data_IF_578687865007
#
_entry.id   IF_578687865007
#
_cell.length_a   1.000
_cell.length_b   1.000
_cell.length_c   1.000
_cell.angle_alpha   90.00
_cell.angle_beta   90.00
_cell.angle_gamma   90.00
#
_symmetry.space_group_name_H-M   'P 1'
#
loop_
_entity.id
_entity.type
_entity.pdbx_description
1 polymer ?
#
# COMPACT_ATOMS: atom_id res chain seq x y z
N UNK A 1 -35.25 -6.80 -13.90
CA UNK A 1 -33.83 -6.55 -14.36
C UNK A 1 -33.61 -6.82 -15.28
N UNK A 2 -33.19 -6.01 -16.70
CA UNK A 2 -33.38 -6.31 -17.82
C UNK A 2 -32.46 -7.45 -17.92
N UNK A 3 -30.79 -7.09 -17.35
CA UNK A 3 -29.87 -7.64 -17.64
C UNK A 3 -29.40 -9.20 -16.47
N UNK A 4 -30.59 -9.85 -16.00
CA UNK A 4 -30.20 -10.75 -15.39
C UNK A 4 -28.94 -11.40 -15.41
N UNK A 5 -28.73 -11.89 -16.77
CA UNK A 5 -27.25 -12.96 -16.48
C UNK A 5 -25.91 -12.50 -16.15
N UNK A 6 -25.92 -10.77 -16.28
CA UNK A 6 -24.78 -10.10 -16.22
C UNK A 6 -24.77 -9.29 -14.54
N UNK A 7 -26.19 -9.06 -14.26
CA UNK A 7 -26.20 -9.05 -12.89
C UNK A 7 -25.58 -9.84 -11.97
N UNK A 8 -26.40 -11.72 -12.26
CA UNK A 8 -26.09 -12.22 -11.74
C UNK A 8 -24.74 -12.86 -12.04
N UNK A 9 -23.85 -12.86 -12.73
CA UNK A 9 -22.35 -13.21 -12.97
C UNK A 9 -21.46 -12.23 -12.25
N UNK A 10 -21.86 -11.03 -12.09
CA UNK A 10 -21.26 -10.17 -11.06
C UNK A 10 -21.60 -9.75 -9.43
N UNK A 11 -22.67 -10.98 -9.13
CA UNK A 11 -23.52 -11.24 -8.18
C UNK A 11 -24.40 -10.06 -7.15
N UNK A 12 -24.66 -9.49 -8.36
CA UNK A 12 -25.72 -7.91 -7.73
C UNK A 12 -26.69 -8.68 -7.21
N UNK A 13 -26.97 -8.27 -5.74
CA UNK A 13 -28.28 -8.53 -5.15
C UNK A 13 -29.50 -7.68 -4.62
N UNK A 14 -29.03 -6.09 -4.59
CA UNK A 14 -29.35 -5.08 -4.27
C UNK A 14 -28.90 -3.32 -5.02
N UNK A 15 -30.09 -2.99 -4.97
CA UNK A 15 -29.86 -1.46 -5.49
C UNK A 15 -29.17 -0.48 -4.85
N UNK A 16 -29.09 0.56 -5.64
CA UNK A 16 -27.89 0.85 -5.88
C UNK A 16 -26.49 -0.48 -5.78
N UNK A 17 -25.86 -1.12 -6.78
CA UNK A 17 -24.60 -1.67 -6.21
C UNK A 17 -23.60 -0.92 -7.54
N UNK A 18 -22.37 -0.51 -7.42
CA UNK A 18 -21.59 0.25 -7.62
C UNK A 18 -20.49 -0.66 -7.49
N UNK A 19 -20.08 -1.34 -8.46
CA UNK A 19 -18.48 -1.74 -9.01
C UNK A 19 -17.64 -1.47 -10.01
N UNK A 20 -16.69 -1.37 -9.73
CA UNK A 20 -15.12 -1.13 -10.25
C UNK A 20 -14.90 -2.00 -11.19
N UNK A 21 -14.47 -1.61 -12.70
CA UNK A 21 -13.54 -2.56 -13.11
C UNK A 21 -12.66 -2.02 -13.54
N UNK A 22 -11.60 -3.46 -13.99
CA UNK A 22 -10.11 -2.53 -14.08
C UNK A 22 -9.77 -3.56 -15.22
N UNK A 23 -9.04 -3.32 -16.56
CA UNK A 23 -8.81 -3.99 -17.70
C UNK A 23 -9.46 -5.23 -17.76
N UNK A 24 -10.93 -5.30 -17.25
CA UNK A 24 -12.41 -5.79 -17.63
C UNK A 24 -12.66 -6.66 -16.86
N UNK A 25 -11.67 -6.58 -15.61
CA UNK A 25 -11.87 -7.94 -14.60
C UNK A 25 -12.50 -6.95 -13.25
N UNK A 26 -13.31 -7.69 -12.31
CA UNK A 26 -14.31 -6.88 -10.95
C UNK A 26 -13.15 -6.71 -10.21
N UNK A 27 -12.81 -5.67 -10.06
CA UNK A 27 -11.78 -5.16 -8.86
C UNK A 27 -12.59 -4.73 -7.67
N UNK A 28 -13.74 -5.22 -7.59
CA UNK A 28 -14.49 -4.95 -6.02
C UNK A 28 -15.83 -3.93 -6.34
N UNK A 29 -16.21 -3.86 -4.47
CA UNK A 29 -17.26 -2.59 -4.76
C UNK A 29 -17.13 -1.50 -4.57
N UNK A 30 -17.88 -0.32 -4.94
CA UNK A 30 -17.56 0.92 -4.45
C UNK A 30 -18.20 1.24 -2.93
N UNK A 31 -16.99 1.19 -1.95
CA UNK A 31 -16.92 1.50 -0.33
C UNK A 31 -17.23 2.99 -0.29
N UNK A 32 -17.75 4.04 -1.23
CA UNK A 32 -17.24 5.03 -0.76
C UNK A 32 -18.72 5.90 -0.74
N UNK A 33 -18.90 7.32 -0.36
CA UNK A 33 -20.41 7.90 -0.51
C UNK A 33 -20.65 8.11 -2.04
N UNK A 34 -22.05 7.99 -2.04
CA UNK A 34 -23.09 7.93 -3.13
C UNK A 34 -23.00 9.26 -3.44
N UNK A 35 -22.65 10.15 -3.56
CA UNK A 35 -22.75 11.51 -3.96
C UNK A 35 -21.33 11.67 -5.34
N UNK A 36 -21.85 12.97 -6.25
CA UNK A 36 -21.60 13.16 -7.38
C UNK A 36 -19.67 12.96 -6.53
N UNK A 37 -19.11 13.80 -5.81
CA UNK A 37 -18.08 13.99 -5.18
C UNK A 37 -16.99 13.09 -4.81
N UNK A 38 -17.65 12.11 -4.30
CA UNK A 38 -17.27 11.08 -3.11
C UNK A 38 -17.26 10.00 -4.28
N UNK A 39 -17.42 9.79 -5.48
CA UNK A 39 -17.51 9.24 -6.60
C UNK A 39 -16.18 9.79 -7.54
N UNK A 40 -16.19 10.74 -8.03
CA UNK A 40 -15.18 11.28 -8.51
C UNK A 40 -13.71 11.33 -7.89
N UNK A 41 -13.86 11.74 -6.67
CA UNK A 41 -12.48 11.69 -5.57
C UNK A 41 -12.15 10.00 -5.27
N UNK A 42 -12.99 8.94 -5.29
CA UNK A 42 -12.75 7.94 -5.23
C UNK A 42 -12.03 7.30 -6.19
N UNK A 43 -13.15 7.46 -7.48
CA UNK A 43 -12.36 7.55 -9.16
C UNK A 43 -11.19 7.56 -9.29
N UNK A 44 -10.98 8.86 -8.77
CA UNK A 44 -9.49 9.65 -8.96
C UNK A 44 -8.51 9.39 -7.97
N UNK A 45 -8.76 8.73 -7.00
CA UNK A 45 -7.88 7.89 -6.07
C UNK A 45 -7.53 6.26 -6.93
N UNK A 46 -8.74 5.78 -7.21
CA UNK A 46 -8.48 4.51 -8.56
C UNK A 46 -7.48 4.93 -9.21
N UNK A 47 -7.58 6.10 -10.51
CA UNK A 47 -6.73 5.99 -11.44
C UNK A 47 -5.80 6.56 -11.30
N UNK A 48 -4.82 6.71 -9.95
CA UNK A 48 -3.89 6.89 -9.63
C UNK A 48 -3.16 5.57 -9.94
N UNK A 49 -2.05 5.22 -10.74
CA UNK A 49 -1.29 4.55 -10.56
C UNK A 49 -0.64 3.53 -9.22
N UNK A 50 -1.10 1.98 -9.61
CA UNK A 50 -1.30 1.22 -8.59
C UNK A 50 0.12 1.42 -7.54
N UNK A 51 1.25 1.74 -8.68
CA UNK A 51 2.39 1.89 -7.65
C UNK A 51 2.96 3.33 -8.77
N UNK A 52 3.49 4.50 -7.87
CA UNK A 52 4.17 5.61 -8.39
C UNK A 52 5.36 5.24 -9.21
N UNK A 53 5.95 5.26 -9.96
CA UNK A 53 7.07 5.76 -10.57
C UNK A 53 8.02 6.89 -9.93
N UNK A 54 9.19 6.64 -9.03
CA UNK A 54 9.81 8.12 -8.59
C UNK A 54 11.50 7.87 -9.48
N UNK A 55 11.45 9.09 -10.30
CA UNK A 55 12.65 9.38 -11.21
C UNK A 55 13.84 9.93 -10.39
N UNK A 56 13.76 10.33 -9.52
CA UNK A 56 14.57 10.95 -8.55
C UNK A 56 14.54 10.75 -7.07
N UNK A 57 15.65 11.24 -6.69
CA UNK A 57 15.74 11.38 -5.38
C UNK A 57 14.94 12.26 -4.66
N UNK A 58 14.34 13.74 -4.81
CA UNK A 58 13.42 14.82 -4.18
C UNK A 58 12.22 13.96 -4.31
N UNK A 59 11.70 13.04 -5.19
CA UNK A 59 10.68 12.79 -5.56
C UNK A 59 10.58 11.50 -4.33
N UNK A 60 11.62 10.82 -4.30
CA UNK A 60 11.29 9.09 -3.44
C UNK A 60 11.74 10.06 -1.63
N UNK A 61 12.35 10.71 -1.60
CA UNK A 61 12.67 11.17 -0.26
C UNK A 61 11.42 12.16 0.12
N UNK A 62 10.73 12.77 -0.52
CA UNK A 62 9.12 13.05 -0.44
C UNK A 62 8.31 11.97 -0.35
N UNK A 63 8.81 11.14 -1.24
CA UNK A 63 7.29 9.96 -1.10
C UNK A 63 7.41 9.22 0.25
N UNK A 64 8.50 8.80 0.90
CA UNK A 64 9.10 8.25 2.08
C UNK A 64 8.92 8.73 3.32
N UNK A 65 8.57 10.19 3.11
CA UNK A 65 8.63 11.10 4.33
C UNK A 65 6.99 11.32 4.39
N UNK A 66 5.74 10.34 4.14
CA UNK A 66 4.74 10.55 4.24
C UNK A 66 4.43 9.79 5.58
N UNK A 67 3.49 9.89 6.40
CA UNK A 67 2.43 9.58 7.67
C UNK A 67 2.36 8.50 7.79
N UNK A 68 2.04 7.45 6.20
CA UNK A 68 1.92 6.42 6.08
C UNK A 68 3.28 5.56 5.91
N UNK A 69 3.19 4.11 6.16
CA UNK A 69 4.65 3.40 5.77
C UNK A 69 4.21 3.09 4.20
N UNK A 70 5.64 3.15 3.69
CA UNK A 70 5.86 3.33 2.18
C UNK A 70 6.84 1.83 1.54
N UNK A 71 5.92 1.73 0.56
CA UNK A 71 6.09 0.15 0.00
C UNK A 71 7.36 0.66 -1.45
N UNK A 72 8.75 0.56 -1.46
CA UNK A 72 9.02 0.85 -2.69
C UNK A 72 9.85 -0.50 -3.54
N UNK A 73 9.43 -0.50 -4.75
CA UNK A 73 10.56 -1.24 -5.66
C UNK A 73 11.11 -0.77 -6.25
N UNK A 74 12.73 -1.58 -6.01
CA UNK A 74 13.82 -0.94 -7.44
C UNK A 74 14.24 -2.13 -7.99
N UNK A 75 14.01 -1.69 -9.63
CA UNK A 75 14.56 -2.46 -10.62
C UNK A 75 15.10 -1.96 -11.58
N UNK A 76 16.25 -2.38 -11.44
CA UNK A 76 17.06 -1.90 -12.77
C UNK A 76 17.03 -2.42 -14.24
N UNK A 77 15.80 -3.48 -14.60
CA UNK A 77 15.63 -3.44 -15.66
C UNK A 77 14.01 -3.20 -15.59
N UNK A 78 13.62 -2.23 -16.56
CA UNK A 78 12.39 -1.92 -16.57
C UNK A 78 11.58 -2.73 -17.33
N UNK A 79 10.15 -3.17 -16.89
CA UNK A 79 9.38 -4.68 -17.33
C UNK A 79 9.78 -5.71 -16.89
N UNK A 80 10.98 -5.80 -15.82
CA UNK A 80 11.29 -7.10 -15.22
C UNK A 80 10.12 -8.32 -15.14
N UNK A 81 9.86 -9.32 -14.90
CA UNK A 81 9.35 -10.46 -14.19
C UNK A 81 8.70 -9.87 -12.74
N UNK A 82 10.14 -9.50 -11.84
CA UNK A 82 9.95 -9.22 -10.60
C UNK A 82 9.21 -7.72 -10.83
N UNK A 83 9.34 -6.82 -11.49
CA UNK A 83 8.31 -5.59 -11.24
C UNK A 83 6.90 -5.79 -11.69
N UNK A 84 6.99 -6.52 -12.68
CA UNK A 84 5.46 -7.16 -13.05
C UNK A 84 4.67 -8.05 -11.77
N UNK A 85 5.15 -8.66 -11.05
CA UNK A 85 4.75 -9.15 -10.04
C UNK A 85 4.76 -8.08 -8.77
N UNK A 86 5.36 -6.94 -8.75
CA UNK A 86 5.37 -5.97 -7.97
C UNK A 86 4.36 -5.28 -8.17
N UNK A 87 3.82 -4.97 -9.75
CA UNK A 87 3.04 -3.98 -9.77
C UNK A 87 1.39 -4.85 -9.63
N UNK A 88 1.99 -6.21 -10.00
CA UNK A 88 0.46 -7.33 -9.81
C UNK A 88 0.04 -6.95 -7.82
N UNK A 89 0.76 -7.09 -7.10
CA UNK A 89 0.75 -6.65 -5.69
C UNK A 89 0.17 -5.27 -5.62
N UNK A 90 0.91 -4.19 -6.17
CA UNK A 90 0.70 -3.01 -5.78
C UNK A 90 -1.04 -3.17 -6.43
N UNK A 91 -1.56 -3.56 -7.25
CA UNK A 91 -2.81 -3.19 -8.12
C UNK A 91 -3.75 -3.64 -6.35
N UNK A 92 -3.54 -4.91 -6.03
CA UNK A 92 -4.25 -5.74 -5.23
C UNK A 92 -4.30 -4.94 -3.95
N UNK A 93 -3.29 -4.46 -3.50
CA UNK A 93 -3.28 -4.06 -1.89
C UNK A 93 -3.25 -2.40 -2.24
N UNK A 94 -3.12 -1.42 -3.11
CA UNK A 94 -2.89 -0.04 -3.11
C UNK A 94 -4.26 0.48 -2.09
N UNK A 95 -5.43 -0.22 -1.80
CA UNK A 95 -6.66 0.53 -1.29
C UNK A 95 -6.33 0.55 0.37
N UNK A 96 -4.69 -0.06 0.56
CA UNK A 96 -4.44 -0.34 2.42
C UNK A 96 -3.01 -0.06 2.61
N UNK A 97 -2.31 0.22 1.37
CA UNK A 97 -0.68 0.33 1.33
C UNK A 97 -0.09 1.47 0.22
N UNK A 98 0.70 1.99 0.27
CA UNK A 98 1.23 2.96 -0.61
C UNK A 98 2.02 2.26 -1.46
N UNK A 99 1.99 2.16 -3.02
CA UNK A 99 3.29 1.54 -3.53
C UNK A 99 3.76 2.62 -4.34
N UNK A 100 5.27 2.63 -4.43
CA UNK A 100 6.00 3.65 -5.63
C UNK A 100 6.84 2.67 -6.01
N UNK A 101 7.74 2.55 -7.38
CA UNK A 101 8.62 1.73 -7.50
C UNK A 101 9.56 2.79 -8.43
N UNK A 102 11.05 2.74 -8.63
CA UNK A 102 12.10 3.59 -9.59
C UNK A 102 13.00 2.34 -9.95
N UNK A 103 13.65 2.86 -11.15
CA UNK A 103 14.10 2.05 -11.97
C UNK A 103 15.97 3.44 -12.02
N UNK A 104 15.81 4.13 -11.38
CA UNK A 104 16.94 5.13 -11.07
C UNK A 104 18.11 4.12 -10.63
N UNK A 105 19.41 4.19 -11.40
CA UNK A 105 20.30 3.63 -11.27
C UNK A 105 21.31 4.10 -9.54
N UNK A 106 20.73 5.16 -9.19
CA UNK A 106 21.53 6.50 -8.38
C UNK A 106 20.66 5.77 -6.76
N UNK A 107 19.48 5.60 -7.25
CA UNK A 107 18.33 5.12 -6.01
C UNK A 107 18.88 3.83 -5.64
N UNK A 108 18.93 3.12 -7.10
CA UNK A 108 19.55 1.59 -6.89
C UNK A 108 20.74 1.28 -5.50
N UNK A 109 21.85 1.88 -6.11
CA UNK A 109 23.13 1.82 -5.60
C UNK A 109 23.24 2.57 -3.83
N UNK A 110 22.58 3.81 -3.89
CA UNK A 110 22.14 4.28 -2.52
C UNK A 110 21.80 3.28 -1.72
N UNK A 111 20.74 2.51 -1.64
CA UNK A 111 20.02 1.70 -1.13
C UNK A 111 21.12 0.23 -1.12
N UNK A 112 21.97 0.35 -2.15
CA UNK A 112 22.95 -1.36 -1.74
C UNK A 112 21.71 -2.55 -2.55
N UNK A 113 20.89 -2.03 -3.59
CA UNK A 113 20.55 -2.95 -4.56
C UNK A 113 21.43 -2.98 -5.84
N UNK A 114 21.35 -4.69 -6.12
CA UNK A 114 21.64 -4.83 -6.96
C UNK A 114 20.69 -5.75 -7.73
N UNK A 115 20.59 -4.82 -8.87
CA UNK A 115 19.52 -5.52 -9.77
C UNK A 115 17.94 -5.38 -9.34
N UNK A 116 17.29 -6.08 -8.48
CA UNK A 116 15.90 -6.23 -7.87
C UNK A 116 15.71 -6.13 -6.34
N UNK A 117 15.03 -5.46 -6.02
CA UNK A 117 14.86 -5.60 -4.13
C UNK A 117 13.43 -4.41 -4.48
N UNK A 118 13.06 -5.06 -2.75
CA UNK A 118 11.89 -3.99 -2.43
C UNK A 118 12.11 -3.91 -0.92
N UNK A 119 11.97 -2.19 -0.72
CA UNK A 119 12.05 -2.23 0.49
C UNK A 119 10.91 -1.71 1.24
N UNK A 120 10.27 -1.93 2.07
CA UNK A 120 8.82 -1.32 3.12
C UNK A 120 9.79 -0.18 4.28
N UNK A 121 9.48 1.31 3.61
CA UNK A 121 10.14 1.87 4.98
C UNK A 121 8.64 2.43 5.82
N UNK A 122 9.06 2.24 7.34
CA UNK A 122 7.96 2.65 8.22
C UNK A 122 7.70 4.32 8.09
N UNK A 123 6.88 4.69 8.63
CA UNK A 123 6.76 6.06 8.90
C UNK A 123 7.76 6.63 9.90
N UNK A 124 8.26 8.25 9.33
CA UNK A 124 9.37 8.51 10.20
C UNK A 124 8.62 9.10 11.20
N UNK A 125 7.38 9.37 11.52
CA UNK A 125 7.68 9.77 12.89
C UNK A 125 7.28 8.58 14.00
N UNK A 126 7.30 7.41 13.44
CA UNK A 126 7.47 6.02 14.24
C UNK A 126 8.38 5.51 14.37
N UNK A 127 9.72 6.51 13.61
CA UNK A 127 10.79 5.26 14.05
C UNK A 127 11.34 5.49 15.42
N UNK A 128 11.96 4.68 16.07
CA UNK A 128 12.22 4.35 17.32
C UNK A 128 13.69 3.50 17.23
N UNK A 129 14.29 3.37 18.23
CA UNK A 129 15.46 2.72 18.54
C UNK A 129 15.26 1.07 18.64
N UNK A 130 14.17 0.74 18.70
CA UNK A 130 13.80 -0.59 19.10
C UNK A 130 13.95 -1.55 17.87
N UNK A 131 13.29 -0.49 16.62
CA UNK A 131 13.49 -1.71 15.29
C UNK A 131 13.52 -0.90 14.37
N UNK A 132 14.55 -1.88 12.91
CA UNK A 132 14.93 -0.75 11.89
C UNK A 132 13.57 0.15 11.20
N UNK A 133 13.63 1.34 10.94
CA UNK A 133 12.60 2.16 10.42
C UNK A 133 11.95 1.63 8.61
N UNK A 134 13.43 0.67 8.39
CA UNK A 134 12.91 0.25 6.79
C UNK A 134 13.29 -1.40 6.93
N UNK A 135 12.65 -2.19 6.38
CA UNK A 135 12.83 -3.69 6.30
C UNK A 135 12.68 -4.00 4.70
N UNK A 136 13.91 -4.86 4.26
CA UNK A 136 14.29 -5.23 2.84
C UNK A 136 13.93 -6.45 2.90
N UNK A 137 13.04 -6.85 1.80
CA UNK A 137 12.51 -8.06 1.23
C UNK A 137 13.55 -8.95 0.76
N UNK A 138 13.88 -9.98 1.64
CA UNK A 138 14.99 -10.88 1.50
C UNK A 138 14.37 -12.33 0.56
N UNK A 139 13.06 -12.26 0.05
CA UNK A 139 12.41 -13.97 -0.09
C UNK A 139 13.24 -13.85 -1.41
N UNK A 140 14.18 -15.25 -1.84
CA UNK A 140 14.64 -15.62 -2.92
C UNK A 140 13.30 -15.14 -4.94
N UNK A 141 12.12 -15.28 -4.24
CA UNK A 141 11.26 -15.30 -5.52
C UNK A 141 10.30 -13.90 -5.29
N UNK A 142 10.46 -13.35 -6.49
CA UNK A 142 9.21 -12.05 -6.43
C UNK A 142 8.12 -12.81 -6.58
N UNK A 143 6.98 -12.31 -6.01
CA UNK A 143 5.68 -13.04 -6.64
C UNK A 143 4.71 -12.60 -5.72
N UNK A 144 3.34 -12.24 -6.15
CA UNK A 144 2.26 -11.09 -5.74
C UNK A 144 2.18 -11.47 -4.19
N UNK A 145 1.81 -13.21 -3.55
CA UNK A 145 1.58 -13.49 -2.65
C UNK A 145 2.74 -13.50 -1.54
N UNK A 146 3.99 -13.80 -2.11
CA UNK A 146 5.12 -13.17 -1.26
C UNK A 146 5.31 -11.94 -0.21
N UNK A 147 4.80 -11.02 -1.43
CA UNK A 147 5.22 -9.13 -1.33
C UNK A 147 4.04 -9.41 -0.27
N UNK A 148 2.61 -9.95 -0.26
CA UNK A 148 1.62 -9.81 0.07
C UNK A 148 2.15 -9.85 1.73
N UNK A 149 2.57 -11.27 1.99
CA UNK A 149 2.97 -11.60 3.28
C UNK A 149 3.59 -10.75 3.90
N UNK A 150 5.19 -10.54 3.26
CA UNK A 150 5.63 -9.44 3.60
C UNK A 150 5.28 -8.11 4.21
N UNK A 151 4.93 -7.41 3.38
CA UNK A 151 3.94 -6.31 3.59
C UNK A 151 3.49 -6.54 5.41
N UNK A 152 2.29 -7.36 5.14
CA UNK A 152 1.39 -7.63 6.22
C UNK A 152 2.11 -8.05 7.69
N UNK A 153 3.28 -8.87 7.62
CA UNK A 153 4.31 -9.18 8.54
C UNK A 153 4.99 -7.81 8.86
N UNK A 154 5.78 -6.86 8.47
CA UNK A 154 6.67 -5.86 8.61
C UNK A 154 5.69 -4.52 8.64
N UNK A 155 5.00 -4.25 7.81
CA UNK A 155 4.47 -2.44 8.02
C UNK A 155 4.54 -2.26 9.34
N UNK A 156 3.82 -2.76 9.97
CA UNK A 156 3.03 -2.19 11.58
C UNK A 156 4.41 -2.18 12.38
N UNK A 157 5.55 -3.16 12.80
CA UNK A 157 6.73 -3.15 13.46
C UNK A 157 6.23 -3.63 14.68
N UNK A 158 7.18 -3.62 15.80
CA UNK A 158 6.44 -4.25 17.13
C UNK A 158 5.34 -3.57 17.53
N UNK A 159 5.23 -1.94 17.47
CA UNK A 159 4.54 -1.20 18.67
C UNK A 159 3.85 -0.44 17.16
N UNK A 160 2.40 -0.59 16.56
CA UNK A 160 1.97 -0.05 15.80
C UNK A 160 1.03 1.18 16.78
N UNK A 161 0.99 2.58 16.02
CA UNK A 161 -0.05 3.39 16.43
C UNK A 161 -1.60 2.70 15.45
N UNK A 162 -2.77 2.40 16.71
CA UNK A 162 -3.69 1.30 16.01
C UNK A 162 -4.43 3.29 15.79
N UNK A 163 -5.25 3.04 14.56
CA UNK A 163 -5.93 4.28 14.58
C UNK A 163 -7.41 3.69 14.12
N UNK A 164 -8.32 4.33 13.71
CA UNK A 164 -9.60 3.79 12.92
C UNK A 164 -9.75 3.71 11.76
N UNK A 165 -8.72 3.80 11.06
CA UNK A 165 -8.35 3.05 9.33
C UNK A 165 -7.78 1.85 9.60
N UNK A 166 -6.83 1.22 10.46
CA UNK A 166 -5.86 0.26 10.80
C UNK A 166 -6.29 -1.12 11.97
N UNK A 167 -7.72 -0.21 12.81
CA UNK A 167 -7.24 -1.30 13.74
C UNK A 167 -7.70 -2.26 13.37
N UNK A 168 -8.98 -2.89 12.48
CA UNK A 168 -9.01 -3.56 12.04
C UNK A 168 -7.92 -4.69 11.22
N UNK A 169 -6.81 -4.47 11.06
CA UNK A 169 -5.66 -5.23 10.18
C UNK A 169 -4.67 -5.15 11.49
N UNK A 170 -4.63 -4.85 12.68
CA UNK A 170 -4.21 -5.03 14.02
C UNK A 170 -5.46 -6.17 15.59
N UNK A 171 -6.41 -5.99 14.75
CA UNK A 171 -7.37 -7.07 15.84
C UNK A 171 -7.59 -8.28 14.96
N UNK A 172 -7.55 -9.12 15.98
CA UNK A 172 -7.46 -10.92 15.52
C UNK A 172 -6.64 -11.38 16.13
N UNK A 173 -5.80 -11.26 15.97
CA UNK A 173 -4.32 -11.35 17.25
C UNK A 173 -4.15 -11.66 18.87
N UNK A 174 -3.31 -12.17 19.29
CA UNK A 174 -2.85 -11.65 20.77
C UNK A 174 -2.60 -9.88 20.94
N UNK A 175 -3.17 -9.13 21.39
CA UNK A 175 -2.71 -7.83 20.94
C UNK A 175 -2.50 -7.31 22.49
N UNK A 176 -2.03 -6.10 22.99
CA UNK A 176 -1.65 -5.45 24.02
C UNK A 176 -1.92 -3.95 23.57
N UNK A 177 -2.43 -3.38 23.83
CA UNK A 177 -3.09 -2.06 23.54
C UNK A 177 -2.83 -0.73 24.59
N UNK A 178 -1.82 -0.42 24.81
CA UNK A 178 -1.66 1.12 26.03
C UNK A 178 -2.82 2.05 25.50
N UNK A 179 -2.99 2.80 25.70
CA UNK A 179 -4.38 3.52 26.29
C UNK A 179 -3.48 5.02 26.57
N UNK A 180 -3.35 5.82 25.79
CA UNK A 180 -2.66 7.39 26.52
C UNK A 180 -3.75 8.59 25.87
N UNK A 181 -2.84 9.52 25.77
CA UNK A 181 -3.17 10.97 24.83
C UNK A 181 -2.23 10.69 23.50
N UNK A 182 -2.85 9.47 22.80
CA UNK A 182 -2.01 9.80 21.40
C UNK A 182 -2.62 10.77 20.43
N UNK A 183 -1.57 11.94 20.00
CA UNK A 183 -2.21 12.83 19.19
C UNK A 183 -1.10 13.34 18.68
N UNK A 184 -0.05 13.16 17.43
CA UNK A 184 0.66 13.21 17.17
C UNK A 184 1.04 14.41 16.23
N UNK A 185 -0.53 15.75 16.46
CA UNK A 185 -0.35 16.36 15.78
C UNK A 185 -0.01 17.80 16.94
N UNK A 186 -0.49 17.45 18.25
CA UNK A 186 -0.61 18.23 19.30
C UNK A 186 0.47 17.59 20.04
N UNK A 187 1.16 16.18 20.03
CA UNK A 187 2.58 16.13 20.21
C UNK A 187 3.05 15.54 19.54
N UNK A 188 4.26 15.82 18.67
CA UNK A 188 5.05 15.17 17.94
C UNK A 188 6.27 14.51 18.20
N UNK A 189 6.06 14.26 19.55
CA UNK A 189 7.43 13.59 20.20
C UNK A 189 6.67 12.28 21.22
N UNK A 190 5.20 12.53 20.87
CA UNK A 190 4.55 11.01 21.77
C UNK A 190 5.00 11.18 23.31
N UNK A 191 5.17 11.90 24.22
CA UNK A 191 5.79 11.85 25.37
C UNK A 191 4.59 12.53 26.40
#
# INVERSE_FOLDING_TARGET
TANAKVCGKYGVSGYPTLKIFRDGEDSGGYDGPRTADGIVSHLKKQAVPASVELKNEADFEKYIGDRDASVVGFFADGGSAAQGEFLKAASALRESYRFAHTNNEDLLKKHGIDGEGIILFRSPQLSNKFEDSSVLFTEDKFTSAKIKKFIQDNIFGICAHMTEDNKDQLKGKDLLVAYYDVDYEKNPKGS
#
